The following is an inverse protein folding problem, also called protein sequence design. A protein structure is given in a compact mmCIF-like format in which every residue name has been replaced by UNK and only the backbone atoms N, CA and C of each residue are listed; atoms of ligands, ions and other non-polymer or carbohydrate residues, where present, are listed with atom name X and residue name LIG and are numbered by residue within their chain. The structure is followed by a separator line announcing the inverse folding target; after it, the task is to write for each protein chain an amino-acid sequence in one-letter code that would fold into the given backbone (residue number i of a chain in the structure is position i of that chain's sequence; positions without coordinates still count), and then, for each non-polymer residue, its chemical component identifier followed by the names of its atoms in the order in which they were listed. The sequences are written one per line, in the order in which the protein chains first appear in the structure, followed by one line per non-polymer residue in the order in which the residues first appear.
data_IF_360251197395
#
_entry.id   IF_360251197395
#
_cell.length_a   1.000
_cell.length_b   1.000
_cell.length_c   1.000
_cell.angle_alpha   90.00
_cell.angle_beta   90.00
_cell.angle_gamma   90.00
#
_symmetry.space_group_name_H-M   'P 1'
#
loop_
_entity.id
_entity.type
_entity.pdbx_description
1 polymer ?
#
# COMPACT_ATOMS: atom_id res chain seq x y z
N UNK A 1 36.27 -14.89 -60.22
CA UNK A 1 36.93 -14.82 -58.88
C UNK A 1 37.33 -13.64 -58.65
N UNK A 2 36.39 -12.59 -59.11
CA UNK A 2 36.07 -11.31 -57.79
C UNK A 2 34.89 -11.00 -57.45
N UNK A 3 33.94 -12.01 -58.07
CA UNK A 3 32.52 -11.72 -58.07
C UNK A 3 31.97 -12.65 -56.55
N UNK A 4 32.67 -13.74 -56.78
CA UNK A 4 32.55 -14.43 -55.52
C UNK A 4 32.98 -14.08 -53.80
N UNK A 5 34.27 -13.59 -54.35
CA UNK A 5 34.80 -12.70 -53.04
C UNK A 5 33.97 -11.34 -52.58
N UNK A 6 33.48 -10.80 -53.79
CA UNK A 6 32.32 -9.66 -52.69
C UNK A 6 31.18 -10.03 -52.51
N UNK A 7 30.31 -11.61 -53.10
CA UNK A 7 29.22 -12.09 -52.16
C UNK A 7 29.36 -12.29 -51.03
N UNK A 8 30.27 -13.04 -50.92
CA UNK A 8 31.13 -13.52 -49.62
C UNK A 8 31.24 -12.42 -49.04
N UNK A 9 31.81 -11.20 -48.80
CA UNK A 9 31.92 -9.87 -48.30
C UNK A 9 30.59 -9.51 -47.78
N UNK A 10 29.82 -9.13 -48.74
CA UNK A 10 28.89 -8.58 -48.52
C UNK A 10 28.03 -9.82 -47.29
N UNK A 11 27.34 -11.02 -47.39
CA UNK A 11 26.73 -11.86 -47.19
C UNK A 11 27.22 -12.39 -45.28
N UNK A 12 28.80 -11.79 -44.86
CA UNK A 12 29.39 -11.67 -44.04
C UNK A 12 28.90 -10.41 -43.22
N UNK A 13 28.68 -9.52 -44.31
CA UNK A 13 28.67 -7.88 -43.54
C UNK A 13 27.06 -8.27 -43.15
N UNK A 14 26.02 -8.67 -43.76
CA UNK A 14 25.14 -8.93 -43.51
C UNK A 14 24.42 -9.22 -42.09
N UNK A 15 25.19 -10.49 -42.19
CA UNK A 15 25.38 -11.55 -40.82
C UNK A 15 25.77 -10.87 -39.92
N UNK A 16 26.87 -9.97 -39.71
CA UNK A 16 27.16 -9.05 -38.67
C UNK A 16 26.05 -8.12 -38.27
N UNK A 17 25.51 -7.34 -39.00
CA UNK A 17 24.29 -6.21 -38.91
C UNK A 17 23.35 -7.15 -38.16
N UNK A 18 22.51 -8.31 -38.71
CA UNK A 18 21.55 -8.83 -37.82
C UNK A 18 21.92 -9.46 -37.00
N UNK A 19 23.31 -10.18 -36.79
CA UNK A 19 23.97 -10.28 -35.04
C UNK A 19 23.76 -9.21 -34.04
N UNK A 20 23.94 -8.24 -34.81
CA UNK A 20 24.35 -6.54 -33.78
C UNK A 20 22.95 -6.09 -33.72
N UNK A 21 21.69 -6.21 -34.34
CA UNK A 21 20.22 -5.79 -34.08
C UNK A 21 19.95 -6.86 -33.12
N UNK A 22 20.13 -8.44 -33.22
CA UNK A 22 19.55 -8.96 -32.48
C UNK A 22 20.23 -8.69 -31.23
N UNK A 23 21.49 -8.67 -30.87
CA UNK A 23 22.16 -8.62 -29.37
C UNK A 23 21.48 -6.97 -28.59
N UNK A 24 21.84 -6.19 -29.33
CA UNK A 24 20.77 -4.81 -29.23
C UNK A 24 19.45 -5.01 -28.76
N UNK A 25 18.98 -5.62 -29.45
CA UNK A 25 17.28 -6.26 -29.18
C UNK A 25 17.12 -6.49 -27.45
N UNK A 26 18.10 -7.63 -27.91
CA UNK A 26 18.34 -8.25 -26.11
C UNK A 26 18.71 -7.44 -25.16
N UNK A 27 19.69 -6.33 -25.28
CA UNK A 27 19.88 -5.69 -24.34
C UNK A 27 18.90 -4.61 -24.06
N UNK A 28 18.21 -4.01 -25.00
CA UNK A 28 16.97 -3.43 -24.96
C UNK A 28 15.61 -3.97 -23.96
N UNK A 29 15.79 -5.25 -24.22
CA UNK A 29 14.59 -6.11 -23.59
C UNK A 29 15.22 -6.54 -22.09
N UNK A 30 16.23 -6.91 -21.49
CA UNK A 30 17.05 -6.75 -20.75
C UNK A 30 16.41 -5.72 -19.88
N UNK A 31 17.06 -4.52 -20.14
CA UNK A 31 17.01 -3.19 -19.75
C UNK A 31 15.23 -2.93 -19.13
N UNK A 32 14.56 -3.29 -20.29
CA UNK A 32 12.72 -3.45 -19.77
C UNK A 32 12.53 -4.22 -18.83
N UNK A 33 12.69 -5.31 -18.59
CA UNK A 33 12.68 -6.36 -17.57
C UNK A 33 13.37 -5.65 -16.60
N UNK A 34 14.47 -5.44 -16.40
CA UNK A 34 15.26 -4.82 -14.92
C UNK A 34 14.68 -3.72 -14.39
N UNK A 35 13.88 -2.67 -15.62
CA UNK A 35 13.33 -1.55 -15.36
C UNK A 35 11.69 -1.89 -14.79
N UNK A 36 10.83 -2.82 -15.04
CA UNK A 36 9.39 -3.30 -14.61
C UNK A 36 9.63 -3.88 -13.08
N UNK A 37 10.91 -4.78 -12.86
CA UNK A 37 11.43 -5.40 -11.74
C UNK A 37 11.61 -4.47 -10.79
N UNK A 38 12.29 -3.33 -10.66
CA UNK A 38 12.90 -2.45 -10.47
C UNK A 38 11.74 -1.16 -9.91
N UNK A 39 11.13 -1.17 -10.71
CA UNK A 39 9.38 -0.61 -10.31
C UNK A 39 8.37 -1.26 -10.02
N UNK A 40 8.67 -1.86 -10.02
CA UNK A 40 7.25 -3.12 -9.23
C UNK A 40 7.84 -3.05 -7.53
N UNK A 41 8.75 -3.63 -7.18
CA UNK A 41 9.61 -3.29 -5.61
C UNK A 41 9.48 -2.02 -5.39
N UNK A 42 9.64 -1.01 -5.94
CA UNK A 42 9.73 0.37 -5.29
C UNK A 42 7.93 0.63 -4.44
N UNK A 43 7.09 -0.16 -5.54
CA UNK A 43 5.86 0.27 -5.71
C UNK A 43 5.16 -0.61 -4.37
N UNK A 44 5.73 -1.32 -4.31
CA UNK A 44 5.59 -2.63 -3.13
C UNK A 44 6.25 -2.22 -1.66
N UNK A 45 7.60 -1.44 -1.87
CA UNK A 45 7.97 -1.45 -0.79
C UNK A 45 7.22 -0.16 -0.32
N UNK A 46 6.74 1.21 -1.28
CA UNK A 46 6.28 2.57 -0.83
C UNK A 46 4.67 2.16 -0.34
N UNK A 47 4.00 1.37 -0.77
CA UNK A 47 3.51 0.55 -0.03
C UNK A 47 3.21 -0.04 1.31
N UNK A 48 4.04 -1.00 1.51
CA UNK A 48 4.13 -1.44 2.90
C UNK A 48 4.59 -0.02 3.83
N UNK A 49 5.61 0.73 3.69
CA UNK A 49 5.74 2.24 4.13
C UNK A 49 4.36 2.70 4.43
N UNK A 50 3.71 3.16 3.47
CA UNK A 50 1.83 3.98 3.87
C UNK A 50 1.60 3.14 4.51
N UNK A 51 1.03 1.95 4.80
CA UNK A 51 0.38 1.05 5.53
C UNK A 51 0.85 1.51 6.88
N UNK A 52 2.80 0.97 7.00
CA UNK A 52 3.10 1.09 8.67
C UNK A 52 3.05 2.40 9.18
N UNK A 53 2.68 3.43 7.90
CA UNK A 53 2.69 5.08 8.31
C UNK A 53 1.26 5.40 9.20
N UNK A 54 0.28 4.14 8.57
CA UNK A 54 -1.76 4.70 9.29
C UNK A 54 -1.03 3.63 10.33
N UNK A 55 -0.61 2.71 10.36
CA UNK A 55 -0.73 2.00 11.65
C UNK A 55 0.02 2.44 12.84
N UNK A 56 1.12 3.54 12.15
CA UNK A 56 2.06 4.45 13.66
C UNK A 56 1.26 5.51 13.90
N UNK A 57 0.58 6.36 12.70
CA UNK A 57 -0.28 7.68 13.05
C UNK A 57 -1.40 7.06 14.16
N UNK A 58 -2.40 5.82 13.69
CA UNK A 58 -3.24 5.63 14.93
C UNK A 58 -2.81 5.13 15.82
N UNK A 59 -1.82 4.38 16.41
CA UNK A 59 -1.51 3.74 17.56
C UNK A 59 -0.67 5.15 18.26
N UNK A 60 0.09 5.98 17.56
CA UNK A 60 0.85 7.09 18.28
C UNK A 60 -0.39 7.91 18.80
N UNK A 61 -1.49 8.54 18.26
CA UNK A 61 -2.17 9.30 18.72
C UNK A 61 -3.30 8.37 19.34
N UNK A 62 -3.65 7.14 19.77
CA UNK A 62 -4.41 6.60 20.66
C UNK A 62 -3.78 6.63 21.88
N UNK A 63 -2.06 6.49 22.07
CA UNK A 63 -1.55 6.15 23.37
C UNK A 63 -1.26 7.43 23.63
N UNK A 64 -1.48 8.64 22.94
CA UNK A 64 -1.53 10.73 23.54
C UNK A 64 -2.46 10.09 24.13
N UNK A 65 -3.68 9.96 23.52
CA UNK A 65 -4.94 10.57 24.12
C UNK A 65 -5.34 9.80 25.45
N UNK A 66 -4.67 8.13 25.59
CA UNK A 66 -4.57 7.39 26.75
C UNK A 66 -3.66 8.02 27.96
N UNK A 67 -2.60 8.94 27.21
CA UNK A 67 -1.45 9.27 28.43
C UNK A 67 -2.17 10.81 28.70
N UNK A 68 -3.31 11.58 28.01
CA UNK A 68 -4.09 12.55 28.08
C UNK A 68 -5.12 12.54 28.97
N UNK A 69 -6.22 11.53 29.02
CA UNK A 69 -6.88 11.04 29.95
C UNK A 69 -6.57 10.24 30.80
N UNK A 70 -5.69 9.80 31.26
CA UNK A 70 -5.07 8.89 32.55
C UNK A 70 -4.95 9.91 33.76
N UNK A 71 -4.69 10.77 33.56
CA UNK A 71 -5.22 11.51 35.08
C UNK A 71 -6.37 12.18 35.55
N UNK A 72 -7.31 12.44 34.44
CA UNK A 72 -8.71 12.45 34.95
C UNK A 72 -9.73 10.70 34.79
N UNK A 73 -9.40 9.62 34.82
CA UNK A 73 -9.76 8.72 34.76
C UNK A 73 -9.92 8.38 36.26
N UNK A 74 -11.75 8.41 36.52
CA UNK A 74 -12.39 8.21 37.88
C UNK A 74 -12.52 9.78 38.65
N UNK A 75 -12.10 10.16 37.80
CA UNK A 75 -12.14 12.06 38.72
C UNK A 75 -13.35 12.46 38.37
N UNK A 76 -14.24 12.53 39.21
CA UNK A 76 -16.12 13.47 39.53
C UNK A 76 -15.82 14.38 38.11
N UNK A 77 -16.80 14.32 37.37
CA UNK A 77 -17.17 16.13 36.48
C UNK A 77 -16.20 15.93 35.34
N UNK A 78 -15.28 14.84 34.73
CA UNK A 78 -14.64 14.63 33.63
C UNK A 78 -15.30 12.96 33.04
N UNK A 79 -16.18 12.80 33.24
CA UNK A 79 -16.80 11.49 32.39
C UNK A 79 -17.00 11.93 31.08
N UNK A 80 -17.63 12.90 30.88
CA UNK A 80 -17.53 12.99 29.17
C UNK A 80 -16.43 13.80 28.29
N UNK A 81 -15.32 13.38 29.04
CA UNK A 81 -13.73 13.83 28.59
C UNK A 81 -13.40 12.65 28.60
N UNK A 82 -13.36 11.22 29.44
CA UNK A 82 -13.18 10.12 29.45
C UNK A 82 -14.13 9.36 28.21
N UNK A 83 -15.40 9.88 28.28
CA UNK A 83 -16.07 8.96 27.28
C UNK A 83 -15.55 9.23 25.93
N UNK A 84 -15.36 10.51 25.85
CA UNK A 84 -15.25 10.58 24.08
C UNK A 84 -13.97 10.55 23.67
N UNK A 85 -13.01 10.72 24.75
CA UNK A 85 -11.73 10.25 24.63
C UNK A 85 -11.65 8.55 24.11
N UNK A 86 -12.40 8.07 24.93
CA UNK A 86 -12.29 6.46 24.65
C UNK A 86 -13.25 6.40 23.36
N UNK A 87 -13.78 7.19 23.17
CA UNK A 87 -14.31 7.10 21.43
C UNK A 87 -13.26 7.13 20.71
N UNK A 88 -13.03 8.23 20.89
CA UNK A 88 -11.13 8.84 20.29
C UNK A 88 -10.81 7.68 19.82
N UNK A 89 -9.97 6.96 20.94
CA UNK A 89 -9.18 5.70 21.19
C UNK A 89 -9.81 4.41 20.26
N UNK A 90 -10.67 4.21 20.43
CA UNK A 90 -11.42 3.25 19.91
C UNK A 90 -11.91 3.28 18.50
N UNK A 91 -11.82 4.49 17.84
CA UNK A 91 -12.02 4.78 16.35
C UNK A 91 -10.30 4.80 16.10
N UNK A 92 -9.24 5.19 16.80
CA UNK A 92 -8.03 4.75 15.85
C UNK A 92 -7.44 3.15 15.95
N UNK A 93 -8.14 2.57 16.66
CA UNK A 93 -7.91 1.35 16.83
C UNK A 93 -8.66 0.49 15.24
N UNK A 94 -9.75 1.13 15.20
CA UNK A 94 -10.23 0.31 14.26
C UNK A 94 -9.53 0.51 13.18
N UNK A 95 -8.70 1.85 12.90
CA UNK A 95 -7.58 2.53 11.82
C UNK A 95 -6.57 1.39 11.72
N UNK A 96 -5.86 1.04 12.91
CA UNK A 96 -4.73 0.02 12.70
C UNK A 96 -5.51 -1.36 12.34
N UNK A 97 -7.11 -1.82 12.76
CA UNK A 97 -7.17 -3.05 12.54
C UNK A 97 -7.43 -3.11 10.76
N UNK A 98 -7.58 -1.85 10.54
CA UNK A 98 -8.41 -1.72 8.57
C UNK A 98 -6.77 -1.57 7.88
N UNK A 99 -6.24 -1.12 9.12
CA UNK A 99 -4.49 -1.27 8.49
C UNK A 99 -4.03 -2.62 7.73
N UNK A 100 -4.00 -3.22 9.22
CA UNK A 100 -3.49 -4.88 9.22
C UNK A 100 -4.49 -5.66 8.22
N UNK A 101 -5.51 -5.54 7.79
CA UNK A 101 -6.39 -6.29 6.78
C UNK A 101 -5.85 -5.94 5.24
N UNK A 102 -5.78 -4.46 5.41
CA UNK A 102 -5.27 -3.69 3.85
C UNK A 102 -4.03 -4.55 3.62
N UNK A 103 -3.25 -4.81 4.59
CA UNK A 103 -1.51 -6.10 4.66
C UNK A 103 -1.94 -7.13 4.30
N UNK A 104 -2.69 -7.71 4.68
CA UNK A 104 -3.24 -9.14 4.83
C UNK A 104 -3.97 -9.15 3.45
N UNK A 105 -4.66 -8.78 2.76
CA UNK A 105 -5.67 -8.51 1.40
C UNK A 105 -4.39 -8.27 0.35
N UNK A 106 -3.55 -7.21 0.62
CA UNK A 106 -2.55 -7.24 -0.50
C UNK A 106 -1.49 -8.26 -0.92
N UNK A 107 -1.35 -9.03 0.40
CA UNK A 107 -0.62 -10.48 0.32
C UNK A 107 -1.43 -11.16 -0.36
N UNK A 108 -2.03 -11.60 -0.18
CA UNK A 108 -3.28 -12.43 -0.91
C UNK A 108 -3.59 -11.85 -2.02
N UNK A 109 -3.77 -11.02 -2.55
CA UNK A 109 -3.56 -10.01 -4.34
C UNK A 109 -2.43 -10.61 -4.92
N UNK A 110 -1.38 -10.41 -4.64
CA UNK A 110 0.21 -10.96 -4.53
C UNK A 110 0.02 -12.35 -5.40
N UNK A 111 -0.08 -13.16 -4.58
CA UNK A 111 -0.75 -14.58 -4.27
C UNK A 111 -1.87 -15.02 -5.68
N UNK A 112 -2.52 -14.26 -5.70
CA UNK A 112 -3.89 -14.64 -6.75
C UNK A 112 -2.78 -13.93 -8.45
N UNK A 113 -1.98 -13.01 -8.16
CA UNK A 113 -1.49 -12.26 -9.10
C UNK A 113 -0.50 -13.49 -9.67
N UNK A 114 0.52 -13.85 -9.11
CA UNK A 114 1.71 -14.73 -9.32
C UNK A 114 1.16 -16.31 -9.79
N UNK A 115 0.35 -16.13 -9.06
CA UNK A 115 -0.84 -18.21 -9.27
C UNK A 115 -0.80 -17.91 -10.58
N UNK A 116 -1.48 -16.74 -10.81
CA UNK A 116 -2.48 -16.64 -12.69
C UNK A 116 -1.26 -16.33 -13.84
N UNK A 117 0.02 -15.86 -13.43
CA UNK A 117 1.50 -16.30 -14.76
C UNK A 117 1.51 -17.60 -14.86
N UNK A 118 1.71 -18.46 -13.60
CA UNK A 118 2.26 -19.53 -13.97
C UNK A 118 0.85 -20.72 -14.11
N UNK A 119 -0.11 -20.35 -14.75
CA UNK A 119 -1.45 -21.38 -15.01
C UNK A 119 -1.29 -21.35 -16.80
N UNK A 120 -1.40 -22.14 -17.05
CA UNK A 120 -1.73 -22.73 -18.12
C UNK A 120 -3.41 -22.37 -18.85
N UNK A 121 -3.30 -21.92 -19.93
CA UNK A 121 -5.42 -21.89 -20.47
C UNK A 121 -5.47 -20.26 -19.59
N UNK A 122 -5.74 -19.20 -20.47
CA UNK A 122 -6.43 -18.05 -21.13
C UNK A 122 -7.42 -18.00 -19.80
N UNK A 123 -8.49 -19.00 -19.92
CA UNK A 123 -10.29 -18.69 -18.86
C UNK A 123 -9.49 -19.12 -17.13
N UNK A 124 -8.78 -19.87 -16.91
CA UNK A 124 -8.46 -20.06 -15.25
C UNK A 124 -7.05 -18.67 -15.31
N UNK A 125 -6.13 -18.25 -15.95
CA UNK A 125 -5.49 -17.19 -16.02
C UNK A 125 -6.53 -15.95 -16.03
N UNK A 126 -7.53 -15.62 -16.29
CA UNK A 126 -8.39 -14.66 -16.52
C UNK A 126 -9.16 -15.03 -15.31
N UNK A 127 -9.51 -15.97 -14.65
CA UNK A 127 -10.35 -15.67 -13.00
C UNK A 127 -9.70 -16.18 -11.92
N UNK A 128 -8.32 -16.07 -12.00
CA UNK A 128 -6.97 -15.78 -10.73
C UNK A 128 -7.18 -14.03 -10.99
N UNK A 129 -6.79 -13.39 -11.76
CA UNK A 129 -6.80 -12.62 -12.18
C UNK A 129 -7.64 -11.19 -11.71
N UNK A 130 -9.52 -11.75 -11.89
CA UNK A 130 -10.29 -11.16 -11.26
C UNK A 130 -10.57 -11.11 -9.87
N UNK A 131 -10.33 -12.02 -9.46
CA UNK A 131 -10.42 -12.72 -7.99
C UNK A 131 -9.20 -11.76 -7.02
N UNK A 132 -7.74 -11.55 -7.79
CA UNK A 132 -6.72 -10.27 -7.44
C UNK A 132 -7.21 -9.33 -7.91
N UNK A 133 -8.16 -8.85 -8.75
CA UNK A 133 -8.27 -7.87 -8.24
C UNK A 133 -9.36 -7.00 -7.72
N UNK A 134 -10.87 -8.40 -7.30
CA UNK A 134 -11.37 -8.26 -6.28
C UNK A 134 -10.71 -7.69 -4.83
N UNK A 135 -9.79 -8.81 -4.42
CA UNK A 135 -9.12 -8.54 -3.40
C UNK A 135 -8.42 -7.06 -3.09
N UNK A 136 -7.63 -6.73 -4.63
CA UNK A 136 -6.75 -5.35 -4.01
C UNK A 136 -8.03 -4.12 -4.16
N UNK A 137 -9.09 -4.14 -4.62
CA UNK A 137 -10.01 -3.04 -4.41
C UNK A 137 -10.31 -2.94 -2.69
N UNK A 138 -11.02 -4.15 -2.77
CA UNK A 138 -11.07 -4.11 -0.69
C UNK A 138 -9.89 -4.13 -0.10
N UNK A 139 -8.35 -4.23 -0.27
CA UNK A 139 -7.41 -3.84 0.63
C UNK A 139 -7.32 -2.32 0.40
N UNK A 140 -7.48 -1.64 -1.16
CA UNK A 140 -7.33 0.09 -1.47
C UNK A 140 -8.57 0.52 -0.38
N UNK A 141 -9.93 -0.33 -0.21
CA UNK A 141 -11.00 0.68 0.47
C UNK A 141 -10.28 0.18 2.20
N UNK A 142 -10.00 -1.20 2.68
CA UNK A 142 -9.32 -0.75 4.22
C UNK A 142 -8.26 0.37 4.12
N UNK A 143 -7.30 0.29 3.22
CA UNK A 143 -6.17 1.87 3.28
C UNK A 143 -6.80 2.92 3.70
N UNK A 144 -7.74 3.36 2.75
CA UNK A 144 -8.90 4.43 2.73
C UNK A 144 -9.51 4.04 4.21
N UNK A 145 -9.78 3.81 5.16
CA UNK A 145 -10.57 3.24 6.05
C UNK A 145 -9.70 4.08 6.68
N UNK A 146 -8.42 3.09 7.05
CA UNK A 146 -7.50 3.49 8.26
C UNK A 146 -7.13 4.83 8.53
N UNK A 147 -7.14 5.50 7.06
CA UNK A 147 -6.88 6.92 6.95
C UNK A 147 -8.03 7.87 7.64
N UNK A 148 -9.34 8.03 7.08
CA UNK A 148 -10.21 8.44 7.92
C UNK A 148 -10.73 7.99 8.82
N UNK A 149 -10.36 6.76 9.70
CA UNK A 149 -10.86 6.24 11.22
C UNK A 149 -9.71 7.57 11.66
N UNK A 150 -8.42 7.70 11.46
CA UNK A 150 -7.23 8.73 11.85
C UNK A 150 -8.03 10.29 12.44
N UNK A 151 -8.47 10.41 10.76
CA UNK A 151 -9.21 11.60 11.04
C UNK A 151 -10.70 11.80 11.75
N UNK A 152 -11.38 11.00 11.45
CA UNK A 152 -12.57 10.78 12.85
C UNK A 152 -12.03 10.65 14.13
N UNK A 153 -11.21 10.28 14.61
CA UNK A 153 -10.56 10.04 15.85
C UNK A 153 -10.47 11.35 16.83
N UNK A 154 -9.45 11.67 15.66
CA UNK A 154 -8.74 13.34 16.57
C UNK A 154 -9.50 14.26 16.27
N UNK A 155 -11.05 14.03 15.24
CA UNK A 155 -12.03 14.81 15.50
C UNK A 155 -13.12 14.84 16.63
N UNK A 156 -12.95 13.63 17.31
CA UNK A 156 -13.33 12.82 18.72
C UNK A 156 -12.87 13.86 19.72
N UNK A 157 -11.49 13.54 19.71
CA UNK A 157 -10.58 13.98 20.71
C UNK A 157 -11.19 15.48 20.83
N UNK A 158 -10.69 16.14 19.62
CA UNK A 158 -10.84 17.83 20.07
C UNK A 158 -12.65 17.47 20.45
N UNK A 159 -13.43 17.39 20.10
CA UNK A 159 -14.84 17.27 20.79
C UNK A 159 -14.90 17.40 21.91
N UNK A 160 -14.17 16.27 22.52
CA UNK A 160 -13.98 15.62 24.07
C UNK A 160 -13.48 17.07 24.63
N UNK A 161 -12.65 17.72 24.22
CA UNK A 161 -11.90 18.59 24.92
C UNK A 161 -13.14 19.94 24.71
N UNK A 162 -13.52 19.88 23.92
CA UNK A 162 -14.31 21.87 23.72
C UNK A 162 -15.45 21.45 24.92
N UNK A 163 -16.29 20.19 24.77
CA UNK A 163 -16.74 20.08 25.80
C UNK A 163 -16.97 20.41 27.12
N UNK A 164 -15.46 19.78 27.64
CA UNK A 164 -14.81 20.31 29.10
C UNK A 164 -14.51 21.41 29.52
N UNK A 165 -14.19 22.31 28.36
CA UNK A 165 -14.04 23.79 28.32
C UNK A 165 -15.04 24.35 28.47
N UNK A 166 -16.58 24.18 28.48
CA UNK A 166 -17.76 24.67 28.41
C UNK A 166 -18.14 24.43 30.02
N UNK A 167 -17.86 23.34 30.60
CA UNK A 167 -17.92 23.17 31.99
C UNK A 167 -17.00 23.42 33.02
N UNK A 168 -16.11 24.38 32.96
CA UNK A 168 -15.16 25.39 33.53
C UNK A 168 -16.07 26.25 34.41
N UNK A 169 -16.58 26.36 35.66
CA UNK A 169 -17.05 27.29 35.92
C UNK A 169 -16.46 28.79 35.88
N UNK A 170 -16.58 29.68 35.38
CA UNK A 170 -15.77 30.99 35.22
C UNK A 170 -14.91 31.71 36.91
N UNK A 171 -13.61 32.40 36.92
CA UNK A 171 -13.40 31.96 37.56
C UNK A 171 -13.50 33.10 38.64
#
# INVERSE_FOLDING_TARGET
MTDEVRTQADHKREMMIRQERTEHDWRLYEAKIAMYVAHNTAIIDFAGMAIKGIILANSAAAGAVLIFVGPFWGKPGYEKLTEGALAGVSTFAQGILAAIICAMLSYITQQFYSGADMRDGDTLKKRFRWVGGFFHVLALIAAVAGVLSFAVGACDGLRALEATRLFQPAP
#
